data_IF_907854026537
#
_entry.id   IF_907854026537
#
_cell.length_a   1.000
_cell.length_b   1.000
_cell.length_c   1.000
_cell.angle_alpha   90.00
_cell.angle_beta   90.00
_cell.angle_gamma   90.00
#
_symmetry.space_group_name_H-M   'P 1'
#
loop_
_entity.id
_entity.type
_entity.pdbx_description
1 polymer ?
#
# COMPACT_ATOMS: atom_id res chain seq x y z
N UNK A 1 47.80 -13.34 -32.72
CA UNK A 1 47.63 -12.71 -34.22
C UNK A 1 45.74 -12.82 -34.64
N UNK A 2 44.92 -11.67 -35.48
CA UNK A 2 43.73 -11.93 -35.56
C UNK A 2 43.00 -13.13 -35.95
N UNK A 3 42.06 -14.07 -35.88
CA UNK A 3 40.62 -14.38 -35.58
C UNK A 3 40.17 -14.71 -37.61
N UNK A 4 39.94 -15.40 -37.79
CA UNK A 4 38.98 -15.79 -38.76
C UNK A 4 38.16 -16.46 -39.01
N UNK A 5 37.19 -16.48 -39.55
CA UNK A 5 35.57 -17.05 -38.97
C UNK A 5 35.48 -18.65 -39.05
N UNK A 6 34.74 -19.23 -38.65
CA UNK A 6 33.24 -19.72 -39.76
C UNK A 6 31.96 -20.64 -38.92
N UNK A 7 30.87 -20.04 -39.20
CA UNK A 7 29.45 -20.64 -39.00
C UNK A 7 29.63 -22.26 -39.24
N UNK A 8 29.25 -23.14 -38.43
CA UNK A 8 28.69 -24.52 -38.80
C UNK A 8 26.94 -25.02 -38.94
N UNK A 9 26.91 -25.04 -40.31
CA UNK A 9 25.84 -24.93 -40.60
C UNK A 9 24.83 -26.36 -40.45
N UNK A 10 24.05 -26.66 -39.87
CA UNK A 10 23.67 -28.09 -40.61
C UNK A 10 22.29 -28.06 -41.27
N UNK A 11 22.23 -28.00 -42.53
CA UNK A 11 21.53 -27.62 -43.68
C UNK A 11 20.76 -28.94 -43.38
N UNK A 12 19.35 -29.14 -43.67
CA UNK A 12 18.53 -29.80 -44.02
C UNK A 12 17.64 -28.95 -45.08
N UNK A 13 17.88 -29.43 -46.35
CA UNK A 13 17.02 -28.96 -47.55
C UNK A 13 16.11 -29.97 -47.77
N UNK A 14 14.70 -29.05 -48.05
CA UNK A 14 13.55 -29.31 -48.50
C UNK A 14 13.21 -28.22 -49.23
N UNK A 15 12.93 -28.44 -50.47
CA UNK A 15 12.34 -27.55 -51.94
C UNK A 15 11.47 -26.50 -51.38
N UNK A 16 11.75 -25.51 -51.57
CA UNK A 16 10.65 -24.52 -52.32
C UNK A 16 9.71 -23.66 -51.77
N UNK A 17 9.32 -22.54 -51.52
CA UNK A 17 8.68 -21.65 -52.56
C UNK A 17 7.86 -20.75 -50.88
N UNK A 18 7.88 -19.69 -51.23
CA UNK A 18 6.92 -18.69 -50.72
C UNK A 18 7.32 -17.97 -49.04
N UNK A 19 8.31 -16.93 -49.05
CA UNK A 19 8.25 -16.40 -47.52
C UNK A 19 7.28 -16.08 -46.98
N UNK A 20 6.62 -16.78 -45.71
CA UNK A 20 5.97 -15.86 -44.92
C UNK A 20 6.66 -15.79 -43.88
N UNK A 21 6.80 -14.56 -43.19
CA UNK A 21 7.62 -14.03 -42.27
C UNK A 21 6.47 -14.45 -40.86
N UNK A 22 7.30 -15.83 -40.33
CA UNK A 22 6.91 -16.06 -38.98
C UNK A 22 7.20 -14.85 -37.86
N UNK A 23 6.41 -13.58 -37.79
CA UNK A 23 6.73 -12.96 -36.11
C UNK A 23 7.00 -13.58 -34.96
N UNK A 24 8.17 -14.08 -35.06
CA UNK A 24 8.54 -14.16 -33.24
C UNK A 24 7.82 -13.92 -32.24
N UNK A 25 6.41 -14.73 -31.76
CA UNK A 25 5.59 -14.11 -30.43
C UNK A 25 6.91 -13.98 -29.40
N UNK A 26 7.13 -12.71 -29.10
CA UNK A 26 7.83 -12.48 -27.49
C UNK A 26 6.82 -12.44 -26.59
N UNK A 27 6.65 -13.57 -26.08
CA UNK A 27 5.72 -13.76 -24.79
C UNK A 27 6.30 -13.02 -23.86
N UNK A 28 5.89 -11.78 -22.91
CA UNK A 28 6.72 -11.36 -21.90
C UNK A 28 6.49 -12.60 -20.96
N UNK A 29 7.73 -12.70 -20.26
CA UNK A 29 8.09 -13.57 -19.06
C UNK A 29 7.51 -12.37 -17.94
N UNK A 30 6.48 -13.34 -17.36
CA UNK A 30 5.59 -12.20 -16.51
C UNK A 30 7.09 -13.28 -15.12
N UNK A 31 7.34 -12.22 -14.61
CA UNK A 31 8.21 -12.64 -13.32
C UNK A 31 7.21 -12.24 -11.95
N UNK A 32 6.68 -13.13 -11.16
CA UNK A 32 5.95 -12.88 -10.45
C UNK A 32 6.57 -11.76 -9.49
N UNK A 33 6.03 -10.56 -9.50
CA UNK A 33 6.23 -9.42 -8.36
C UNK A 33 5.78 -9.63 -7.08
N UNK A 34 6.32 -10.23 -6.27
CA UNK A 34 5.35 -10.11 -5.08
C UNK A 34 5.20 -8.87 -4.43
N UNK A 35 3.83 -8.06 -4.39
CA UNK A 35 3.52 -6.82 -3.91
C UNK A 35 3.36 -7.33 -2.33
N UNK A 36 3.87 -6.44 -1.66
CA UNK A 36 3.59 -6.85 -0.21
C UNK A 36 2.97 -4.84 0.30
N UNK A 37 1.98 -4.76 1.57
CA UNK A 37 2.20 -3.82 1.78
C UNK A 37 2.06 -3.54 3.16
N UNK A 38 2.53 -2.12 3.42
CA UNK A 38 2.88 -2.19 5.03
C UNK A 38 2.00 -0.88 5.45
N UNK A 39 1.96 -1.06 6.73
CA UNK A 39 1.02 -0.25 7.65
C UNK A 39 2.66 1.05 8.21
N UNK A 40 2.61 1.99 7.90
CA UNK A 40 3.69 2.74 9.43
C UNK A 40 2.75 4.12 9.75
N UNK A 41 2.75 4.35 11.35
CA UNK A 41 2.25 4.81 12.05
C UNK A 41 3.50 4.86 13.45
N UNK A 42 2.98 5.95 14.06
CA UNK A 42 3.92 6.99 15.04
C UNK A 42 3.03 7.03 16.23
N UNK A 43 3.03 6.64 17.17
CA UNK A 43 2.37 6.73 18.71
C UNK A 43 2.70 8.35 18.83
N UNK A 44 2.14 9.26 19.32
CA UNK A 44 2.47 10.39 20.07
C UNK A 44 2.84 9.75 21.97
N UNK A 45 4.28 11.35 22.17
CA UNK A 45 3.89 10.70 23.65
C UNK A 45 2.86 11.13 24.79
N UNK A 46 2.31 10.79 25.47
CA UNK A 46 1.16 10.27 26.62
C UNK A 46 1.24 12.18 26.92
N UNK A 47 2.23 13.00 27.02
CA UNK A 47 2.17 14.31 27.60
C UNK A 47 1.95 15.27 26.88
N UNK A 48 1.76 14.59 25.41
CA UNK A 48 1.45 15.81 24.47
C UNK A 48 -0.22 15.67 23.59
N UNK A 49 -1.28 14.53 24.12
CA UNK A 49 -1.99 14.40 23.98
C UNK A 49 -3.23 15.27 24.55
N UNK A 50 -3.79 16.38 23.84
CA UNK A 50 -4.80 16.97 24.74
C UNK A 50 -5.55 16.31 25.68
N UNK A 51 -5.88 16.79 26.87
CA UNK A 51 -6.90 16.60 27.84
C UNK A 51 -8.27 16.63 27.95
N UNK A 52 -8.84 17.33 26.94
CA UNK A 52 -9.89 18.48 26.53
C UNK A 52 -10.38 17.88 24.98
N UNK A 53 -11.38 18.04 24.22
CA UNK A 53 -11.45 18.78 23.12
C UNK A 53 -12.14 20.20 23.01
N UNK A 54 -12.34 20.35 21.96
CA UNK A 54 -12.94 21.82 21.64
C UNK A 54 -13.98 22.25 22.54
N UNK A 55 -14.87 21.25 22.45
CA UNK A 55 -16.16 21.24 23.15
C UNK A 55 -16.10 21.54 24.66
N UNK A 56 -14.94 20.89 25.19
CA UNK A 56 -14.60 20.87 27.04
C UNK A 56 -14.77 19.25 27.81
N UNK A 57 -15.24 18.20 26.99
CA UNK A 57 -14.89 16.92 26.88
C UNK A 57 -13.88 16.24 27.14
N UNK A 58 -13.67 15.35 28.36
CA UNK A 58 -12.41 14.91 28.95
C UNK A 58 -12.10 13.61 28.18
N UNK A 59 -10.64 13.49 27.74
CA UNK A 59 -10.26 12.82 26.86
C UNK A 59 -9.47 11.96 27.67
N UNK A 60 -10.01 10.77 27.66
CA UNK A 60 -8.67 9.92 28.19
C UNK A 60 -7.19 9.19 27.48
N UNK A 61 -6.60 10.11 28.65
CA UNK A 61 -5.13 9.87 27.69
C UNK A 61 -4.60 8.12 27.46
N UNK A 62 -4.91 7.34 28.59
CA UNK A 62 -4.58 5.84 28.51
C UNK A 62 -5.50 5.36 27.69
N UNK A 63 -6.75 5.59 27.59
CA UNK A 63 -7.37 4.82 26.54
C UNK A 63 -7.14 5.35 25.26
N UNK A 64 -7.04 6.60 25.05
CA UNK A 64 -6.90 7.37 23.60
C UNK A 64 -5.36 6.21 23.31
N UNK A 65 -4.66 6.12 23.54
CA UNK A 65 -2.93 5.45 23.27
C UNK A 65 -3.35 3.80 23.27
N UNK A 66 -4.48 3.55 24.16
CA UNK A 66 -4.45 2.01 23.80
C UNK A 66 -5.26 1.99 22.63
N UNK A 67 -6.67 2.15 22.30
CA UNK A 67 -7.24 2.31 21.14
C UNK A 67 -6.76 2.47 20.00
N UNK A 68 -5.93 3.66 20.10
CA UNK A 68 -4.88 3.95 19.28
C UNK A 68 -3.53 2.69 18.38
N UNK A 69 -3.64 1.88 19.50
CA UNK A 69 -2.36 0.79 19.20
C UNK A 69 -3.37 -0.66 18.76
N UNK A 70 -4.41 -0.34 19.37
CA UNK A 70 -5.55 -1.71 18.99
C UNK A 70 -6.19 -1.51 17.33
N UNK A 71 -6.21 -0.22 17.09
CA UNK A 71 -6.35 -0.28 15.95
C UNK A 71 -5.57 -1.02 15.00
N UNK A 72 -4.09 -1.23 15.32
CA UNK A 72 -2.65 -1.59 14.62
C UNK A 72 -3.18 -2.90 14.75
N UNK A 73 -3.59 -3.41 15.76
CA UNK A 73 -3.49 -5.03 15.79
C UNK A 73 -4.99 -5.59 15.40
N UNK A 74 -5.91 -4.68 15.08
CA UNK A 74 -6.65 -5.15 13.99
C UNK A 74 -6.70 -4.91 12.83
N UNK A 75 -5.75 -3.84 12.23
CA UNK A 75 -5.19 -3.83 11.27
C UNK A 75 -4.37 -5.48 10.34
N UNK A 76 -3.83 -5.98 11.45
CA UNK A 76 -3.06 -7.14 11.21
C UNK A 76 -3.85 -8.21 11.14
N UNK A 77 -5.16 -8.49 11.38
CA UNK A 77 -5.65 -9.36 11.06
C UNK A 77 -7.14 -9.20 9.57
N UNK A 78 -6.68 -8.09 9.26
CA UNK A 78 -7.37 -7.62 8.09
C UNK A 78 -6.32 -8.10 6.68
N UNK A 79 -6.69 -8.25 5.17
CA UNK A 79 -6.55 -8.61 4.29
C UNK A 79 -5.89 -7.14 3.43
N UNK A 80 -6.08 -5.90 4.62
CA UNK A 80 -5.64 -4.44 3.96
C UNK A 80 -3.98 -4.55 4.02
N UNK A 81 -3.64 -4.80 5.41
CA UNK A 81 -2.62 -4.97 5.26
C UNK A 81 -1.40 -6.11 5.46
N UNK A 82 -0.35 -6.48 5.21
CA UNK A 82 0.73 -7.71 5.48
C UNK A 82 1.61 -7.59 6.49
N UNK A 83 2.39 -6.19 6.67
CA UNK A 83 2.95 -6.00 7.69
C UNK A 83 2.71 -4.18 8.87
N UNK A 84 3.35 -4.19 9.65
CA UNK A 84 3.02 -3.06 10.25
C UNK A 84 4.02 -2.76 10.45
N UNK A 85 4.43 -1.68 10.62
CA UNK A 85 5.73 -0.66 11.37
C UNK A 85 5.78 0.43 12.24
N UNK A 86 5.73 0.24 13.69
CA UNK A 86 6.24 1.46 14.30
C UNK A 86 7.55 2.26 13.95
N UNK A 87 7.45 3.53 13.37
CA UNK A 87 7.97 4.94 13.39
C UNK A 87 8.37 5.54 14.78
N UNK A 88 9.59 6.48 14.60
CA UNK A 88 10.14 6.93 15.95
C UNK A 88 9.42 7.77 16.22
N UNK A 89 8.73 7.80 17.54
CA UNK A 89 8.04 8.89 17.77
C UNK A 89 9.06 10.34 18.05
N UNK A 90 8.44 11.64 17.58
CA UNK A 90 8.28 12.52 17.56
C UNK A 90 7.98 13.90 18.75
N UNK A 91 8.89 14.41 19.23
CA UNK A 91 8.01 15.40 20.55
C UNK A 91 7.07 16.11 21.01
N UNK A 92 6.07 15.62 19.61
CA UNK A 92 4.47 16.92 19.53
C UNK A 92 3.58 15.74 18.40
N UNK A 93 2.25 16.16 19.18
CA UNK A 93 1.24 15.42 19.10
C UNK A 93 0.93 15.52 17.64
N UNK A 94 1.10 16.17 16.71
CA UNK A 94 1.04 16.48 15.62
C UNK A 94 1.74 14.83 14.77
N UNK A 95 2.80 14.77 15.05
CA UNK A 95 3.73 13.12 14.75
C UNK A 95 2.55 11.94 14.73
N UNK A 96 1.27 11.98 15.04
CA UNK A 96 1.09 11.19 14.64
C UNK A 96 -0.16 11.00 13.36
N UNK A 97 -0.12 12.05 12.91
CA UNK A 97 -0.78 12.16 11.64
C UNK A 97 0.31 11.96 10.13
N UNK A 98 0.66 10.26 10.10
CA UNK A 98 1.48 9.87 9.00
C UNK A 98 0.93 10.22 7.62
N UNK A 99 -0.25 10.35 7.64
CA UNK A 99 -1.02 10.33 6.36
C UNK A 99 -1.00 11.57 5.63
N UNK A 100 -0.56 12.57 6.24
CA UNK A 100 -0.70 13.70 5.59
C UNK A 100 0.39 14.25 4.97
N UNK A 101 1.89 13.20 5.28
CA UNK A 101 3.20 13.78 5.10
C UNK A 101 3.87 12.64 3.73
N UNK A 102 2.75 12.00 3.12
CA UNK A 102 2.87 11.30 2.16
C UNK A 102 1.69 10.91 1.13
N UNK A 103 1.71 10.39 0.04
CA UNK A 103 0.45 9.89 -0.20
C UNK A 103 1.25 8.96 -1.74
N UNK A 104 0.71 7.73 -1.06
CA UNK A 104 1.19 6.66 -2.48
C UNK A 104 0.04 5.83 -3.25
N UNK A 105 0.47 5.92 -4.53
CA UNK A 105 -0.94 5.15 -5.45
C UNK A 105 0.43 4.17 -6.05
N UNK A 106 -0.13 2.71 -6.41
CA UNK A 106 0.72 1.73 -6.78
C UNK A 106 2.18 1.67 -6.20
N UNK A 107 3.24 2.09 -6.90
CA UNK A 107 4.83 2.34 -6.99
C UNK A 107 4.84 3.64 -6.95
N UNK A 108 4.12 4.67 -6.92
CA UNK A 108 4.52 6.17 -7.01
C UNK A 108 4.56 6.08 -5.21
N UNK A 109 5.44 7.45 -5.43
CA UNK A 109 5.48 7.81 -3.88
C UNK A 109 5.45 9.30 -3.89
N UNK A 110 4.42 10.08 -3.74
CA UNK A 110 4.51 11.16 -3.90
C UNK A 110 4.45 12.05 -1.98
N UNK A 111 5.64 12.78 -2.19
CA UNK A 111 6.01 13.31 -0.64
C UNK A 111 5.46 14.74 -1.00
N UNK A 112 4.53 14.78 0.49
CA UNK A 112 3.71 16.23 0.09
C UNK A 112 4.74 17.48 0.15
N UNK A 113 4.62 18.42 0.35
CA UNK A 113 5.91 19.61 -0.26
C UNK A 113 5.53 20.52 1.17
N UNK A 114 6.88 20.63 1.55
CA UNK A 114 7.39 20.93 2.99
C UNK A 114 6.76 22.50 3.16
N UNK A 115 5.88 23.68 2.25
CA UNK A 115 5.23 24.82 2.66
C UNK A 115 4.46 24.42 3.17
N UNK A 116 4.27 25.48 4.14
CA UNK A 116 3.31 25.52 5.41
C UNK A 116 3.64 24.49 6.10
N UNK A 117 4.37 23.80 6.57
CA UNK A 117 4.57 22.61 7.12
C UNK A 117 6.17 22.17 7.40
N UNK A 118 6.51 23.04 7.68
CA UNK A 118 8.29 23.74 7.75
C UNK A 118 8.74 22.77 9.08
N UNK A 119 7.84 22.61 10.23
CA UNK A 119 7.70 22.10 11.76
C UNK A 119 8.26 20.84 11.45
N UNK A 120 7.26 20.17 10.52
CA UNK A 120 7.28 18.96 10.34
C UNK A 120 8.22 18.23 9.13
N UNK A 121 9.16 19.12 8.56
CA UNK A 121 9.83 18.55 7.36
C UNK A 121 11.32 17.52 8.01
N UNK A 122 11.18 16.96 9.02
CA UNK A 122 12.03 16.35 9.62
C UNK A 122 11.32 15.20 9.79
N UNK A 123 9.74 15.08 9.70
CA UNK A 123 8.88 13.88 9.91
C UNK A 123 9.15 13.05 8.54
N UNK A 124 9.05 14.12 7.25
CA UNK A 124 8.99 13.48 6.03
C UNK A 124 10.11 12.93 5.72
N UNK A 125 11.59 13.22 5.75
CA UNK A 125 12.58 12.75 5.67
C UNK A 125 12.83 11.59 6.32
N UNK A 126 12.59 11.13 7.87
CA UNK A 126 12.80 9.90 8.82
C UNK A 126 11.48 9.06 8.13
N UNK A 127 10.25 9.00 7.61
CA UNK A 127 9.22 8.66 6.62
C UNK A 127 10.05 8.15 5.63
N UNK A 128 10.49 9.15 4.90
CA UNK A 128 11.19 8.23 3.33
C UNK A 128 12.10 6.77 3.73
N UNK A 129 13.05 7.53 5.03
CA UNK A 129 13.82 6.43 5.24
C UNK A 129 13.35 5.26 5.73
N UNK A 130 11.87 5.18 6.61
CA UNK A 130 11.37 4.10 6.62
C UNK A 130 10.78 3.52 5.90
N UNK A 131 9.79 3.87 4.72
CA UNK A 131 9.40 3.07 3.26
C UNK A 131 11.09 2.84 2.53
N UNK A 132 12.10 3.42 2.53
CA UNK A 132 13.38 2.50 1.50
C UNK A 132 13.57 1.48 2.37
N UNK A 133 13.53 1.97 3.74
CA UNK A 133 13.87 0.35 4.79
C UNK A 133 12.76 -0.70 4.70
N UNK A 134 11.83 -0.50 4.77
CA UNK A 134 10.81 -1.59 4.31
C UNK A 134 11.08 -2.15 2.48
N UNK A 135 11.70 -1.37 1.93
CA UNK A 135 11.64 -1.90 0.32
C UNK A 135 10.92 -1.30 -0.61
N UNK A 136 10.77 -0.04 -0.06
CA UNK A 136 10.18 0.83 -1.24
C UNK A 136 11.31 1.39 -2.49
N UNK A 137 11.11 0.12 -3.75
CA UNK A 137 11.21 0.38 -4.69
C UNK A 137 10.73 1.59 -5.65
N UNK A 138 9.40 2.16 -4.69
CA UNK A 138 8.91 3.47 -5.91
C UNK A 138 9.80 4.41 -6.15
N UNK A 139 9.15 4.89 -7.59
CA UNK A 139 9.69 6.15 -7.99
C UNK A 139 9.12 7.46 -7.35
N UNK A 140 10.25 7.92 -6.42
CA UNK A 140 9.77 9.41 -5.84
C UNK A 140 9.77 10.43 -6.56
N UNK A 141 8.31 11.10 -6.37
CA UNK A 141 7.83 11.76 -7.74
C UNK A 141 7.50 13.26 -6.74
N UNK A 142 8.69 13.54 -6.87
CA UNK A 142 9.41 15.26 -6.96
C UNK A 142 8.47 16.48 -7.13
N UNK A 143 7.44 16.26 -8.03
CA UNK A 143 6.68 16.95 -8.74
C UNK A 143 6.11 18.66 -7.61
N UNK A 144 5.36 17.57 -6.33
CA UNK A 144 4.47 18.66 -5.75
C UNK A 144 5.63 19.50 -4.54
N UNK A 145 6.82 19.15 -4.79
CA UNK A 145 8.00 19.48 -3.57
C UNK A 145 8.74 20.64 -4.41
N UNK A 146 8.69 20.53 -6.03
CA UNK A 146 9.49 21.79 -6.61
C UNK A 146 8.12 23.12 -6.72
N UNK A 147 7.39 22.78 -6.77
CA UNK A 147 6.09 23.73 -6.98
C UNK A 147 6.31 24.69 -5.85
N UNK A 148 6.71 25.78 -6.26
CA UNK A 148 6.94 26.94 -5.35
C UNK A 148 5.60 27.39 -4.65
N UNK A 149 5.42 27.69 -3.32
CA UNK A 149 4.16 27.83 -2.81
C UNK A 149 2.80 26.61 -2.90
N UNK A 150 3.50 25.65 -3.41
CA UNK A 150 2.19 24.54 -3.76
C UNK A 150 2.30 24.18 -2.03
N UNK A 151 1.07 23.76 -1.53
CA UNK A 151 0.21 23.32 -0.63
C UNK A 151 -0.38 22.16 -0.58
N UNK A 152 0.03 20.82 -0.32
CA UNK A 152 -0.92 19.60 -0.77
C UNK A 152 -0.84 19.29 0.74
N UNK A 153 -1.83 18.17 1.13
CA UNK A 153 -1.91 17.39 2.12
C UNK A 153 -2.27 16.30 1.60
N UNK A 154 -1.52 14.89 2.15
CA UNK A 154 -1.65 13.33 1.69
C UNK A 154 -3.16 12.67 2.14
N UNK A 155 -3.76 13.67 3.34
CA UNK A 155 -4.69 13.60 3.46
C UNK A 155 -6.57 13.84 2.35
N UNK A 156 -5.76 14.57 1.34
CA UNK A 156 -6.63 15.00 0.37
C UNK A 156 -6.92 14.47 -0.53
N UNK A 157 -5.85 13.05 -0.99
CA UNK A 157 -5.82 11.96 -1.90
C UNK A 157 -6.24 10.88 -1.54
N UNK A 158 -6.72 9.97 -2.98
CA UNK A 158 -7.59 8.91 -2.15
C UNK A 158 -7.53 8.19 -3.76
N UNK A 159 -6.52 6.59 -3.63
CA UNK A 159 -6.34 5.86 -4.53
C UNK A 159 -7.22 4.96 -5.03
N UNK A 160 -7.29 4.87 -6.21
CA UNK A 160 -8.81 4.29 -7.08
C UNK A 160 -7.70 3.10 -7.99
N UNK A 161 -8.98 2.24 -8.51
CA UNK A 161 -8.31 1.27 -9.61
C UNK A 161 -8.21 2.20 -10.85
N UNK A 162 -8.51 3.39 -10.86
CA UNK A 162 -9.09 4.12 -12.09
C UNK A 162 -8.15 5.69 -11.89
N UNK A 163 -7.68 5.84 -11.07
CA UNK A 163 -6.77 7.15 -10.96
C UNK A 163 -6.36 7.17 -9.10
N UNK A 164 -6.39 8.55 -9.46
CA UNK A 164 -6.16 9.29 -8.08
C UNK A 164 -6.89 10.45 -8.03
N UNK A 165 -7.88 10.08 -6.58
CA UNK A 165 -9.21 11.50 -6.84
C UNK A 165 -7.98 12.72 -5.78
N UNK A 166 -8.24 13.72 -6.37
CA UNK A 166 -7.33 14.51 -5.21
C UNK A 166 -8.08 15.90 -4.88
N UNK A 167 -8.66 16.21 -3.54
CA UNK A 167 -9.19 17.41 -3.21
C UNK A 167 -8.47 18.61 -3.51
N UNK A 168 -9.06 19.94 -3.59
CA UNK A 168 -8.21 21.56 -3.56
C UNK A 168 -9.01 21.98 -3.83
N UNK A 169 -9.10 23.06 -3.35
CA UNK A 169 -9.52 24.60 -2.83
C UNK A 169 -9.19 24.68 -1.60
N UNK A 170 -8.59 24.00 -0.82
CA UNK A 170 -8.83 24.21 0.84
C UNK A 170 -7.36 24.81 1.24
N UNK A 171 -7.20 25.57 2.20
CA UNK A 171 -5.80 25.62 2.63
C UNK A 171 -4.34 25.22 2.93
N UNK A 172 -5.20 23.62 3.02
CA UNK A 172 -3.92 21.97 2.54
C UNK A 172 -3.87 21.82 1.73
N UNK A 173 -4.55 21.84 0.54
CA UNK A 173 -4.45 21.53 -0.85
C UNK A 173 -4.80 22.63 -1.73
N UNK A 174 -3.44 23.51 -2.32
CA UNK A 174 -4.23 24.44 -3.07
C UNK A 174 -4.31 24.12 -4.92
N UNK A 175 -4.47 25.48 -5.49
CA UNK A 175 -4.63 25.00 -6.68
C UNK A 175 -3.41 24.79 -7.66
N UNK A 176 -2.42 25.60 -6.98
CA UNK A 176 -0.94 25.32 -7.33
C UNK A 176 -0.93 23.99 -7.50
N UNK A 177 -1.04 23.36 -6.47
CA UNK A 177 -0.14 21.73 -6.25
C UNK A 177 -1.27 20.88 -7.16
N UNK A 178 -2.94 21.56 -7.75
CA UNK A 178 -3.46 20.74 -8.78
C UNK A 178 -3.28 21.09 -10.01
N UNK A 179 -2.42 22.44 -10.16
CA UNK A 179 -2.18 22.52 -11.65
C UNK A 179 -0.98 21.31 -11.90
N UNK A 180 -0.37 21.28 -10.81
CA UNK A 180 1.55 20.88 -10.84
C UNK A 180 1.14 19.04 -11.08
N UNK A 181 0.13 18.89 -10.66
CA UNK A 181 -0.53 17.11 -10.94
C UNK A 181 -1.38 17.31 -12.17
N UNK A 182 -1.89 17.92 -12.65
CA UNK A 182 -2.94 17.57 -13.76
C UNK A 182 -2.01 18.42 -15.16
N UNK A 183 -1.15 18.94 -15.05
CA UNK A 183 -0.25 19.44 -16.36
C UNK A 183 -1.31 20.72 -16.70
N UNK A 184 -1.64 21.34 -15.68
CA UNK A 184 -2.25 22.28 -16.23
C UNK A 184 -1.57 23.47 -16.42
N UNK A 185 -0.24 23.66 -15.97
CA UNK A 185 0.63 24.81 -15.44
C UNK A 185 2.06 24.30 -16.38
N UNK A 186 1.83 23.25 -16.90
CA UNK A 186 3.31 22.55 -17.46
C UNK A 186 3.51 23.88 -19.03
N UNK A 187 4.91 23.94 -19.35
CA UNK A 187 5.65 24.76 -19.75
C UNK A 187 5.65 24.38 -21.20
N UNK A 188 6.08 23.13 -21.40
CA UNK A 188 5.32 22.51 -22.84
C UNK A 188 4.83 21.14 -22.67
N UNK A 189 4.29 20.41 -23.98
CA UNK A 189 3.33 19.39 -24.25
C UNK A 189 3.96 18.04 -23.43
N UNK A 190 5.05 18.00 -23.77
CA UNK A 190 5.69 16.59 -22.91
C UNK A 190 5.99 16.64 -22.32
N UNK A 191 6.17 17.52 -20.82
CA UNK A 191 5.87 17.66 -19.33
C UNK A 191 4.35 17.49 -19.01
N UNK A 192 3.03 17.86 -19.75
CA UNK A 192 2.09 18.06 -19.30
C UNK A 192 1.38 16.49 -19.62
N UNK A 193 1.87 16.00 -20.23
CA UNK A 193 1.99 14.31 -20.90
C UNK A 193 2.53 13.36 -19.40
N UNK A 194 3.80 13.74 -18.88
CA UNK A 194 4.64 13.33 -17.90
C UNK A 194 3.60 13.47 -16.75
N UNK A 195 2.89 14.42 -16.29
CA UNK A 195 1.90 14.97 -15.37
C UNK A 195 1.11 13.91 -15.49
N UNK A 196 0.15 14.12 -16.33
CA UNK A 196 -0.84 13.57 -17.07
C UNK A 196 -0.82 12.10 -16.40
N UNK A 197 0.62 11.41 -16.90
CA UNK A 197 0.38 10.00 -16.78
C UNK A 197 0.01 9.51 -15.32
N UNK A 198 -0.04 10.27 -13.66
CA UNK A 198 -0.05 10.19 -13.05
C UNK A 198 -2.05 10.00 -12.92
N UNK A 199 -2.75 10.44 -13.80
CA UNK A 199 -4.15 10.19 -13.90
C UNK A 199 -4.82 10.57 -12.69
N UNK A 200 -4.53 11.68 -12.20
CA UNK A 200 -4.70 12.63 -11.57
C UNK A 200 -6.44 13.39 -11.46
N UNK A 201 -7.32 12.63 -10.87
CA UNK A 201 -8.60 13.49 -11.11
C UNK A 201 -8.87 14.58 -10.08
N UNK A 202 -8.87 15.71 -10.39
CA UNK A 202 -9.27 17.08 -9.27
C UNK A 202 -11.03 17.08 -9.06
N UNK A 203 -11.30 17.41 -7.68
CA UNK A 203 -12.21 17.36 -7.18
C UNK A 203 -11.98 19.39 -6.57
N UNK A 204 -13.04 19.75 -6.76
CA UNK A 204 -12.84 21.14 -6.18
C UNK A 204 -14.00 21.23 -4.94
N UNK A 205 -13.30 21.54 -3.78
CA UNK A 205 -13.80 21.15 -2.84
C UNK A 205 -14.13 22.60 -1.78
N UNK A 206 -15.18 23.16 -1.09
CA UNK A 206 -15.01 23.79 -0.09
C UNK A 206 -14.22 24.53 1.02
N UNK A 207 -13.81 25.56 1.31
CA UNK A 207 -12.76 25.88 1.82
C UNK A 207 -12.60 24.85 3.72
N UNK A 208 -13.43 24.97 4.01
CA UNK A 208 -14.06 24.36 5.42
C UNK A 208 -14.00 22.64 4.83
N UNK A 209 -13.92 22.33 3.72
CA UNK A 209 -13.90 20.56 3.42
C UNK A 209 -12.67 20.35 4.25
N UNK A 210 -13.30 19.10 5.12
CA UNK A 210 -12.34 18.05 5.78
C UNK A 210 -11.63 17.54 4.70
N UNK A 211 -10.45 16.66 5.16
CA UNK A 211 -9.57 15.65 4.24
C UNK A 211 -10.52 14.75 3.34
N UNK A 212 -10.05 14.89 1.83
CA UNK A 212 -10.97 14.08 1.13
C UNK A 212 -10.81 12.23 2.10
N UNK A 213 -9.72 11.94 2.27
CA UNK A 213 -9.51 10.32 2.38
C UNK A 213 -10.54 10.10 4.01
N UNK A 214 -10.89 11.21 4.55
CA UNK A 214 -12.14 11.49 5.52
C UNK A 214 -13.25 11.43 5.07
N UNK A 215 -13.76 11.33 4.24
CA UNK A 215 -14.47 12.06 3.49
C UNK A 215 -15.08 10.16 2.80
N UNK A 216 -14.13 10.24 2.41
CA UNK A 216 -14.40 8.83 1.40
C UNK A 216 -12.80 8.01 1.08
N UNK A 217 -13.74 6.85 1.11
CA UNK A 217 -12.44 5.60 0.49
C UNK A 217 -12.57 5.08 -0.62
N UNK A 218 -12.29 4.27 -0.91
CA UNK A 218 -11.99 3.67 -2.17
C UNK A 218 -12.10 1.53 -1.03
N UNK A 219 -12.87 0.78 -2.09
CA UNK A 219 -13.24 -0.49 -1.50
C UNK A 219 -13.38 -1.14 -2.45
N UNK A 220 -13.34 -2.53 -2.37
CA UNK A 220 -13.48 -3.64 -3.88
C UNK A 220 -13.15 -3.61 -4.90
N UNK A 221 -14.09 -3.39 -6.14
CA UNK A 221 -13.67 -3.05 -7.46
C UNK A 221 -13.92 -2.03 -7.82
N UNK A 222 -14.86 -1.29 -7.01
CA UNK A 222 -15.58 0.02 -7.86
C UNK A 222 -16.54 0.78 -6.73
N UNK A 223 -16.11 0.47 -5.14
CA UNK A 223 -17.28 1.01 -4.03
C UNK A 223 -16.30 1.84 -3.92
N UNK A 224 -17.35 3.70 -3.72
CA UNK A 224 -16.46 4.36 -2.81
C UNK A 224 -17.60 4.76 -1.49
N UNK A 225 -17.02 4.46 -1.02
CA UNK A 225 -17.57 4.48 0.94
C UNK A 225 -17.56 6.28 0.99
N UNK A 226 -18.86 6.38 1.28
CA UNK A 226 -18.35 7.85 1.45
C UNK A 226 -19.60 8.21 2.64
N UNK A 227 -19.06 9.27 3.29
CA UNK A 227 -19.42 10.11 4.78
C UNK A 227 -21.02 10.86 4.57
N UNK A 228 -22.15 10.10 4.83
CA UNK A 228 -23.50 10.91 4.34
C UNK A 228 -23.68 12.79 4.80
N UNK A 229 -22.34 13.43 4.31
CA UNK A 229 -22.24 14.90 4.86
C UNK A 229 -22.57 15.69 3.29
N UNK A 230 -22.82 17.04 3.80
CA UNK A 230 -22.63 17.62 2.30
C UNK A 230 -21.60 17.26 1.23
N UNK A 231 -20.53 17.57 2.25
CA UNK A 231 -19.02 17.61 1.13
C UNK A 231 -18.70 16.06 0.99
N UNK A 232 -19.58 15.00 1.65
CA UNK A 232 -18.96 13.75 1.16
C UNK A 232 -19.92 13.42 0.00
N UNK A 233 -21.09 13.94 0.02
CA UNK A 233 -22.04 13.69 -0.97
C UNK A 233 -21.51 14.40 -2.53
N UNK A 234 -21.17 15.59 -2.26
CA UNK A 234 -20.41 16.33 -3.65
C UNK A 234 -19.05 15.61 -3.73
N UNK A 235 -18.41 15.25 -2.91
CA UNK A 235 -17.30 14.50 -3.52
C UNK A 235 -17.41 13.47 -4.10
N UNK A 236 -18.22 12.48 -4.00
CA UNK A 236 -18.81 11.34 -4.62
C UNK A 236 -19.25 11.38 -6.02
N UNK A 237 -20.12 12.70 -6.49
CA UNK A 237 -20.81 12.87 -7.23
C UNK A 237 -19.76 13.87 -7.89
N UNK A 238 -18.61 14.31 -7.38
CA UNK A 238 -17.59 15.05 -8.71
C UNK A 238 -16.62 13.49 -9.31
N UNK A 239 -16.54 12.86 -8.04
CA UNK A 239 -15.55 11.69 -8.59
C UNK A 239 -16.39 10.58 -9.51
N UNK A 240 -17.81 10.62 -9.24
CA UNK A 240 -18.71 9.57 -10.35
C UNK A 240 -18.03 10.88 -11.94
N UNK A 241 -18.93 11.76 -11.82
CA UNK A 241 -19.03 12.38 -13.27
C UNK A 241 -17.60 12.81 -13.83
N UNK A 242 -16.47 12.65 -12.99
CA UNK A 242 -15.35 13.07 -13.34
C UNK A 242 -14.94 11.53 -14.28
N UNK A 243 -15.43 10.89 -13.78
CA UNK A 243 -15.18 9.17 -14.51
C UNK A 243 -16.19 8.51 -14.59
N UNK A 244 -16.71 9.40 -15.62
CA UNK A 244 -18.18 8.39 -16.30
C UNK A 244 -17.78 6.99 -16.89
N UNK A 245 -17.04 6.38 -17.39
CA UNK A 245 -16.60 5.18 -17.61
C UNK A 245 -16.94 4.06 -16.27
N UNK A 246 -16.90 4.55 -15.16
CA UNK A 246 -16.77 3.53 -14.67
C UNK A 246 -18.24 3.49 -13.59
N UNK A 247 -18.85 2.29 -13.60
CA UNK A 247 -19.94 2.22 -13.07
C UNK A 247 -19.89 2.01 -11.42
N UNK A 248 -19.54 3.27 -10.69
CA UNK A 248 -19.11 3.59 -9.52
C UNK A 248 -20.66 2.75 -8.80
N UNK A 249 -20.23 2.31 -7.34
CA UNK A 249 -21.61 1.88 -6.46
C UNK A 249 -20.69 2.66 -5.43
N UNK A 250 -21.54 3.90 -4.87
CA UNK A 250 -21.61 4.79 -3.68
C UNK A 250 -22.35 4.17 -2.76
N UNK A 251 -21.45 4.28 -1.56
CA UNK A 251 -21.84 3.39 -0.55
C UNK A 251 -21.73 4.47 0.60
N UNK A 252 -22.98 4.88 1.38
CA UNK A 252 -22.84 6.06 2.27
C UNK A 252 -23.31 5.81 3.46
N UNK A 253 -22.31 6.37 4.51
CA UNK A 253 -22.23 5.89 5.76
C UNK A 253 -22.49 6.70 6.22
N UNK A 254 -22.83 6.95 8.18
CA UNK A 254 -23.21 7.82 8.86
C UNK A 254 -22.30 9.16 8.91
N UNK A 255 -22.82 10.12 9.35
CA UNK A 255 -22.00 11.50 9.57
C UNK A 255 -20.81 11.17 10.76
N UNK A 256 -19.87 11.21 10.85
CA UNK A 256 -18.91 11.29 12.02
C UNK A 256 -18.37 9.60 11.90
N UNK A 257 -18.72 8.70 11.41
CA UNK A 257 -18.03 7.73 11.17
C UNK A 257 -16.52 7.32 10.64
N UNK A 258 -15.69 7.35 11.82
CA UNK A 258 -14.39 6.58 11.13
C UNK A 258 -14.78 5.69 10.62
N UNK A 259 -13.55 4.73 9.30
CA UNK A 259 -13.24 4.07 8.18
C UNK A 259 -12.48 4.36 7.77
N UNK A 260 -11.28 3.17 7.43
CA UNK A 260 -10.21 2.82 7.17
C UNK A 260 -10.64 1.96 5.92
N UNK A 261 -10.22 1.88 4.63
CA UNK A 261 -9.82 1.16 3.42
C UNK A 261 -9.30 2.12 2.59
N UNK A 262 -8.28 1.17 1.66
CA UNK A 262 -7.39 1.71 0.71
C UNK A 262 -7.01 0.70 0.01
N UNK A 263 -6.88 0.91 -1.71
CA UNK A 263 -6.22 0.39 -1.71
C UNK A 263 -4.62 0.11 -2.65
N UNK A 264 -4.64 -1.20 -1.85
CA UNK A 264 -3.30 -1.69 -1.53
C UNK A 264 -2.98 -3.07 -2.19
N UNK A 265 -3.47 -3.77 -2.57
CA UNK A 265 -3.32 -4.95 -3.56
C UNK A 265 -3.12 -5.01 -5.12
N UNK A 266 -2.80 -6.10 -5.66
CA UNK A 266 -3.22 -6.35 -6.61
C UNK A 266 -4.49 -6.62 -7.32
N UNK A 267 -5.39 -7.37 -6.20
CA UNK A 267 -6.08 -8.12 -5.85
C UNK A 267 -7.15 -6.92 -5.19
N UNK A 268 -8.85 -6.56 -5.52
CA UNK A 268 -9.89 -5.67 -4.99
C UNK A 268 -9.87 -6.11 -3.43
N UNK A 269 -9.72 -5.01 -2.46
CA UNK A 269 -9.52 -5.63 -1.11
C UNK A 269 -11.00 -5.27 -0.55
N UNK A 270 -11.46 -5.78 -0.01
CA UNK A 270 -13.19 -6.14 0.50
C UNK A 270 -13.06 -5.79 1.87
N UNK A 271 -11.94 -5.89 2.63
CA UNK A 271 -12.54 -5.25 4.07
C UNK A 271 -12.38 -3.72 4.29
N UNK A 272 -13.08 -3.54 5.91
CA UNK A 272 -13.25 -2.61 5.91
C UNK A 272 -13.24 -1.63 7.14
N UNK A 273 -12.64 -1.50 7.77
CA UNK A 273 -12.50 -1.08 9.29
C UNK A 273 -12.99 0.16 8.92
N UNK A 274 -14.38 -0.07 10.73
CA UNK A 274 -15.58 0.71 10.64
C UNK A 274 -15.10 0.79 12.44
N UNK A 275 -15.66 2.00 11.97
CA UNK A 275 -16.04 2.45 13.88
C UNK A 275 -16.79 1.79 14.41
N UNK A 276 -16.87 0.78 15.43
CA UNK A 276 -17.47 0.09 15.98
C UNK A 276 -19.15 0.77 17.04
N UNK A 277 -18.98 1.69 17.11
CA UNK A 277 -19.95 2.56 17.67
C UNK A 277 -21.38 2.69 16.77
N UNK A 278 -21.15 2.53 15.21
CA UNK A 278 -21.64 3.15 13.90
C UNK A 278 -22.47 1.34 13.70
N UNK A 279 -22.78 0.69 14.37
CA UNK A 279 -23.83 -0.44 13.75
C UNK A 279 -25.01 -0.40 12.42
N UNK A 280 -25.32 1.03 11.86
CA UNK A 280 -26.10 0.69 10.94
C UNK A 280 -25.39 1.04 9.40
N UNK A 281 -23.75 1.89 10.04
CA UNK A 281 -23.04 2.10 9.09
C UNK A 281 -22.33 0.47 8.41
N UNK A 282 -22.02 -0.57 9.83
CA UNK A 282 -21.56 -1.61 9.63
C UNK A 282 -22.50 -2.25 8.75
N UNK A 283 -23.78 -2.59 9.29
CA UNK A 283 -25.05 -3.01 7.97
C UNK A 283 -24.91 -2.84 6.77
N UNK A 284 -24.58 -1.62 6.40
CA UNK A 284 -24.88 -1.17 5.31
C UNK A 284 -23.35 -1.59 4.42
N UNK A 285 -22.33 -1.34 4.86
CA UNK A 285 -21.26 -2.08 4.55
C UNK A 285 -20.94 -3.20 4.06
N UNK A 286 -21.62 -4.26 5.08
CA UNK A 286 -22.02 -5.71 4.77
C UNK A 286 -22.94 -5.87 3.62
N UNK A 287 -24.32 -5.70 3.63
CA UNK A 287 -25.28 -5.47 2.47
C UNK A 287 -24.68 -4.87 1.23
N UNK A 288 -23.49 -4.35 0.86
CA UNK A 288 -22.41 -3.80 0.19
C UNK A 288 -21.94 -4.63 -0.69
N UNK A 289 -21.67 -5.95 0.20
CA UNK A 289 -20.86 -7.25 -0.02
C UNK A 289 -19.28 -6.74 -0.12
N UNK A 290 -18.72 -5.94 1.30
CA UNK A 290 -18.02 -5.70 1.91
C UNK A 290 -17.75 -6.19 3.35
N UNK A 291 -16.67 -6.51 4.02
CA UNK A 291 -15.94 -7.42 4.87
C UNK A 291 -16.05 -6.00 6.02
N UNK A 292 -17.16 -5.50 6.77
CA UNK A 292 -16.67 -4.73 8.37
C UNK A 292 -15.94 -5.57 9.37
N UNK A 293 -14.79 -4.56 9.57
CA UNK A 293 -13.76 -4.44 10.50
C UNK A 293 -14.08 -3.88 11.71
N UNK A 294 -14.95 -3.91 13.14
CA UNK A 294 -15.13 -3.30 14.21
C UNK A 294 -13.98 -2.96 14.87
N UNK A 295 -13.81 -1.68 14.90
CA UNK A 295 -12.49 -0.91 16.05
C UNK A 295 -13.27 -0.05 16.62
N UNK A 296 -12.92 -0.10 18.36
CA UNK A 296 -12.96 1.28 18.90
C UNK A 296 -12.45 2.02 18.72
N UNK A 297 -12.94 3.32 18.74
CA UNK A 297 -12.52 4.69 17.87
C UNK A 297 -13.02 5.63 18.74
N UNK A 298 -13.86 5.67 20.35
CA UNK A 298 -14.12 6.42 21.12
C UNK A 298 -13.07 8.00 21.16
N UNK A 299 -12.18 7.67 21.84
CA UNK A 299 -10.80 8.71 22.83
C UNK A 299 -10.58 9.55 21.19
N UNK A 300 -10.13 8.92 20.42
CA UNK A 300 -9.50 9.81 18.72
C UNK A 300 -10.50 10.10 17.96
N UNK A 301 -11.49 10.04 18.03
CA UNK A 301 -13.28 10.51 17.16
C UNK A 301 -13.35 11.67 18.60
N UNK A 302 -13.16 11.81 19.92
CA UNK A 302 -13.61 13.15 20.57
C UNK A 302 -12.56 14.39 19.95
N UNK A 303 -11.01 13.85 19.50
CA UNK A 303 -10.61 15.02 19.25
C UNK A 303 -10.13 15.28 17.75
N UNK A 304 -10.96 14.29 16.68
CA UNK A 304 -11.41 14.49 14.96
C UNK A 304 -10.31 13.75 14.79
N UNK A 305 -9.91 13.20 15.76
CA UNK A 305 -8.82 12.13 14.74
C UNK A 305 -9.56 10.88 13.60
N UNK A 306 -9.47 11.05 12.38
CA UNK A 306 -9.63 9.78 11.76
C UNK A 306 -8.93 8.55 11.86
N UNK A 307 -8.96 7.11 11.59
CA UNK A 307 -8.26 6.08 11.62
C UNK A 307 -7.56 6.19 10.44
N UNK A 308 -7.91 6.92 9.13
CA UNK A 308 -7.13 7.41 8.11
C UNK A 308 -6.24 8.42 8.02
N UNK A 309 -6.18 9.11 8.91
CA UNK A 309 -5.16 10.21 9.43
C UNK A 309 -3.35 9.30 9.86
N UNK A 310 -4.26 9.01 10.91
CA UNK A 310 -3.01 7.77 11.43
C UNK A 310 -2.17 6.98 11.10
N UNK A 311 -2.70 6.28 10.02
CA UNK A 311 -2.16 5.05 9.08
C UNK A 311 -1.61 5.51 7.71
N UNK A 312 -0.29 5.13 7.79
CA UNK A 312 0.42 5.85 6.45
C UNK A 312 0.45 4.47 5.93
N UNK A 313 -0.86 4.16 4.40
CA UNK A 313 -0.44 3.43 4.02
C UNK A 313 0.08 2.99 2.74
N UNK A 314 1.40 2.20 2.86
CA UNK A 314 2.60 2.00 1.76
C UNK A 314 2.70 1.09 0.98
N UNK A 315 2.69 0.35 -0.30
CA UNK A 315 2.44 -0.70 -0.73
C UNK A 315 3.94 -0.17 -1.78
N UNK A 316 4.88 -2.01 -1.90
CA UNK A 316 6.04 -2.54 -2.25
C UNK A 316 6.03 -3.33 -3.10
N UNK A 317 6.55 -2.81 -4.41
CA UNK A 317 6.34 -4.30 -5.32
C UNK A 317 7.85 -4.32 -5.45
N UNK A 318 8.29 -5.79 -5.05
CA UNK A 318 9.32 -6.51 -4.86
C UNK A 318 9.66 -6.74 -6.65
N UNK A 319 10.71 -5.93 -7.06
CA UNK A 319 11.54 -6.31 -8.37
C UNK A 319 11.05 -5.89 -9.30
N UNK A 320 11.27 -4.50 -9.59
CA UNK A 320 11.76 -3.36 -10.40
C UNK A 320 13.05 -2.43 -10.17
N UNK A 321 13.88 -2.63 -11.26
CA UNK A 321 15.84 -2.50 -11.19
C UNK A 321 16.42 -1.34 -10.47
N UNK A 322 15.53 -0.82 -9.27
CA UNK A 322 16.50 0.08 -8.79
C UNK A 322 16.09 -0.61 -7.77
N UNK A 323 16.91 -1.42 -7.18
CA UNK A 323 17.27 -2.04 -5.99
C UNK A 323 17.92 -1.04 -5.01
N UNK A 324 17.31 -0.50 -4.60
CA UNK A 324 18.01 0.79 -3.03
C UNK A 324 17.15 0.67 -1.83
N UNK A 325 17.75 0.28 -1.39
CA UNK A 325 17.11 0.14 0.45
C UNK A 325 17.96 -0.99 1.47
N UNK A 326 17.61 -2.39 1.01
CA UNK A 326 18.19 -3.68 1.76
C UNK A 326 18.51 -4.61 0.63
N UNK A 327 18.80 -4.38 -0.49
CA UNK A 327 19.69 -5.14 -1.50
C UNK A 327 21.12 -5.00 -1.74
N UNK A 328 21.83 -3.36 -1.57
CA UNK A 328 22.70 -3.69 -1.01
C UNK A 328 23.50 -3.91 0.02
N UNK A 329 23.33 -3.92 1.40
CA UNK A 329 24.33 -4.89 2.13
C UNK A 329 25.00 -6.14 1.72
N UNK A 330 26.28 -5.82 2.00
CA UNK A 330 27.22 -6.84 1.68
C UNK A 330 27.29 -8.22 1.36
N UNK A 331 26.04 -9.04 2.34
CA UNK A 331 25.68 -10.26 1.91
C UNK A 331 24.95 -10.84 0.69
N UNK A 332 24.12 -9.93 -0.27
CA UNK A 332 23.75 -9.88 -1.42
C UNK A 332 24.54 -9.72 -2.66
N UNK A 333 25.24 -9.14 -2.58
CA UNK A 333 26.26 -8.77 -3.91
C UNK A 333 27.19 -10.56 -4.60
N UNK A 334 26.59 -11.24 -4.00
CA UNK A 334 26.39 -12.67 -4.47
C UNK A 334 25.44 -13.18 -5.31
N UNK A 335 24.55 -12.38 -5.25
CA UNK A 335 23.02 -12.52 -5.74
C UNK A 335 22.52 -12.28 -7.51
N UNK A 336 23.68 -11.55 -7.77
CA UNK A 336 23.60 -10.86 -8.98
C UNK A 336 23.87 -11.82 -10.36
N UNK A 337 24.14 -12.91 -9.86
CA UNK A 337 24.34 -14.08 -11.28
C UNK A 337 23.34 -14.72 -11.10
N UNK A 338 22.14 -14.24 -11.90
CA UNK A 338 21.40 -15.22 -12.25
C UNK A 338 21.57 -16.47 -12.85
N UNK A 339 20.71 -17.37 -12.32
CA UNK A 339 20.59 -19.06 -12.87
C UNK A 339 20.97 -19.56 -14.58
N UNK A 340 20.09 -18.17 -15.52
CA UNK A 340 20.22 -18.89 -16.78
C UNK A 340 20.86 -17.65 -17.78
N UNK A 341 21.79 -17.16 -17.31
CA UNK A 341 22.90 -15.97 -18.14
C UNK A 341 23.28 -16.89 -18.94
N UNK A 342 23.22 -16.92 -20.30
CA UNK A 342 24.80 -17.64 -20.94
C UNK A 342 25.53 -17.12 -20.61
N UNK A 343 26.43 -18.44 -20.56
CA UNK A 343 28.06 -18.46 -20.18
C UNK A 343 28.07 -19.44 -18.54
N UNK A 344 27.37 -19.75 -18.12
CA UNK A 344 26.98 -20.00 -16.03
C UNK A 344 27.74 -20.97 -16.33
N UNK A 345 27.92 -21.93 -17.53
CA UNK A 345 29.01 -23.18 -16.75
C UNK A 345 30.67 -22.48 -17.23
N UNK A 346 30.84 -21.47 -16.94
CA UNK A 346 32.05 -20.53 -17.38
C UNK A 346 32.98 -20.14 -15.84
N UNK A 347 31.67 -20.13 -14.73
CA UNK A 347 31.69 -19.92 -13.65
C UNK A 347 32.65 -20.95 -13.08
N UNK A 348 33.59 -20.54 -12.48
CA UNK A 348 34.97 -21.26 -11.67
C UNK A 348 34.44 -21.43 -10.61
N UNK A 349 33.76 -20.44 -9.76
CA UNK A 349 32.90 -20.57 -8.38
C UNK A 349 31.91 -21.30 -8.45
N UNK A 350 31.36 -21.52 -9.59
CA UNK A 350 30.09 -22.57 -8.99
C UNK A 350 29.78 -23.60 -9.54
N UNK A 351 30.90 -24.12 -10.34
CA UNK A 351 31.25 -25.40 -11.61
C UNK A 351 32.50 -25.95 -11.64
N UNK A 352 33.34 -26.71 -11.14
CA UNK A 352 34.49 -27.51 -11.50
C UNK A 352 34.25 -28.70 -12.00
N UNK A 353 35.13 -28.95 -13.33
CA UNK A 353 35.10 -29.72 -13.91
C UNK A 353 33.58 -30.29 -14.54
N UNK A 354 32.74 -29.20 -15.15
CA UNK A 354 31.26 -29.36 -15.30
C UNK A 354 30.29 -29.98 -14.58
N UNK A 355 30.39 -29.89 -13.30
CA UNK A 355 29.55 -30.01 -11.80
C UNK A 355 29.62 -29.13 -10.91
N UNK A 356 28.05 -28.88 -10.68
CA UNK A 356 28.33 -28.00 -9.49
C UNK A 356 28.88 -28.33 -7.99
N UNK A 357 29.78 -27.31 -7.06
CA UNK A 357 30.11 -27.29 -6.51
C UNK A 357 29.40 -27.91 -5.09
N UNK A 358 28.30 -27.53 -5.01
CA UNK A 358 27.20 -27.11 -3.86
C UNK A 358 25.81 -27.11 -4.23
N UNK A 359 25.21 -28.59 -3.60
CA UNK A 359 23.41 -28.04 -4.30
C UNK A 359 23.00 -27.76 -3.15
N UNK A 360 21.51 -26.23 -3.25
CA UNK A 360 20.50 -26.23 -2.64
C UNK A 360 19.55 -26.77 -2.42
N UNK A 361 19.80 -27.83 -1.43
CA UNK A 361 18.77 -28.17 -0.46
C UNK A 361 18.74 -28.21 0.48
N UNK A 362 19.17 -27.20 1.36
CA UNK A 362 19.43 -26.65 2.81
C UNK A 362 19.12 -25.34 2.75
N UNK A 363 17.94 -24.88 3.77
CA UNK A 363 17.77 -23.42 3.80
C UNK A 363 18.87 -22.65 4.54
N UNK A 364 18.77 -21.77 4.22
CA UNK A 364 19.69 -20.50 4.96
C UNK A 364 20.16 -20.73 5.90
N UNK A 365 19.16 -21.39 7.35
CA UNK A 365 19.77 -21.47 8.49
C UNK A 365 20.67 -22.62 8.90
N UNK A 366 20.78 -23.91 7.70
CA UNK A 366 21.11 -25.21 7.82
C UNK A 366 22.45 -25.22 7.32
N UNK A 367 22.63 -24.21 6.37
CA UNK A 367 24.13 -23.16 6.21
C UNK A 367 24.68 -22.54 6.88
N UNK A 368 23.94 -21.99 7.55
CA UNK A 368 25.05 -21.04 8.62
C UNK A 368 25.33 -22.01 10.21
N UNK A 369 24.30 -22.98 10.63
CA UNK A 369 24.40 -24.01 11.32
C UNK A 369 25.73 -24.84 11.32
N UNK A 370 25.77 -25.45 9.82
CA UNK A 370 27.11 -26.30 9.46
C UNK A 370 28.32 -25.59 8.90
N UNK A 371 28.71 -23.90 8.69
CA UNK A 371 29.45 -23.47 9.16
C UNK A 371 30.14 -23.31 10.34
N UNK A 372 29.53 -23.20 11.12
CA UNK A 372 30.04 -23.40 12.58
C UNK A 372 29.65 -21.71 13.18
N UNK A 373 28.82 -21.01 12.81
CA UNK A 373 28.95 -19.28 12.61
C UNK A 373 27.77 -19.55 14.23
N UNK A 374 26.99 -20.10 14.24
CA UNK A 374 26.02 -20.11 15.19
C UNK A 374 25.96 -21.55 16.26
N UNK A 375 26.09 -20.99 17.38
CA UNK A 375 25.89 -22.45 18.34
C UNK A 375 24.51 -23.35 18.14
N UNK A 376 24.56 -24.74 18.26
CA UNK A 376 23.76 -25.22 17.84
C UNK A 376 22.62 -25.41 18.72
N UNK A 377 21.41 -24.85 18.12
CA UNK A 377 19.88 -24.26 18.42
C UNK A 377 19.66 -25.37 19.68
N UNK A 378 19.03 -25.58 20.67
CA UNK A 378 18.76 -26.50 22.10
C UNK A 378 17.01 -26.69 21.34
N UNK A 379 16.66 -27.43 20.94
CA UNK A 379 15.28 -28.24 20.30
C UNK A 379 14.83 -28.28 21.98
N UNK A 380 13.77 -27.42 21.69
CA UNK A 380 12.55 -27.65 22.51
C UNK A 380 11.73 -28.14 22.08
N UNK A 381 11.42 -29.34 22.45
CA UNK A 381 9.77 -30.39 21.76
C UNK A 381 8.88 -29.34 21.80
N UNK A 382 7.67 -29.05 20.99
CA UNK A 382 6.87 -28.33 20.49
C UNK A 382 5.54 -29.05 21.65
N UNK A 383 4.86 -28.84 22.60
CA UNK A 383 3.95 -29.01 23.67
C UNK A 383 3.18 -29.82 22.67
N UNK A 384 3.13 -30.92 22.56
CA UNK A 384 1.54 -31.82 22.34
C UNK A 384 0.66 -31.18 22.73
N UNK A 385 -0.44 -30.36 22.12
CA UNK A 385 -1.91 -30.31 21.93
C UNK A 385 -2.18 -31.73 21.44
N UNK A 386 -3.10 -31.97 22.25
CA UNK A 386 -3.89 -33.00 21.54
C UNK A 386 -5.14 -32.43 20.70
N UNK A 387 -5.25 -33.07 19.52
CA UNK A 387 -5.88 -32.67 18.37
C UNK A 387 -7.53 -32.37 18.83
N UNK A 388 -8.45 -31.80 18.86
CA UNK A 388 -9.86 -31.49 18.94
C UNK A 388 -10.38 -32.15 18.80
N UNK A 389 -11.07 -32.97 19.84
CA UNK A 389 -12.38 -34.07 19.41
C UNK A 389 -13.30 -33.19 18.96
N UNK A 390 -13.19 -33.63 17.26
CA UNK A 390 -14.40 -33.14 16.50
C UNK A 390 -15.55 -34.51 17.17
N UNK A 391 -16.52 -33.56 18.00
CA UNK A 391 -17.61 -33.83 18.02
C UNK A 391 -18.80 -33.87 16.86
N UNK A 392 -18.88 -34.77 16.37
CA UNK A 392 -19.69 -34.69 14.64
C UNK A 392 -20.81 -33.99 15.77
N UNK A 393 -20.95 -32.40 15.20
CA UNK A 393 -22.42 -32.25 14.49
C UNK A 393 -23.31 -32.51 13.97
N UNK A 394 -24.71 -32.97 14.34
CA UNK A 394 -25.72 -33.98 13.65
C UNK A 394 -26.04 -33.20 13.14
N UNK A 395 -26.17 -33.57 11.62
CA UNK A 395 -27.33 -32.98 10.54
C UNK A 395 -28.45 -32.90 10.91
N UNK A 396 -28.84 -31.63 11.33
CA UNK A 396 -30.48 -31.17 11.80
C UNK A 396 -31.32 -31.67 9.97
N UNK A 397 -32.16 -33.37 9.94
CA UNK A 397 -32.81 -33.62 9.37
C UNK A 397 -33.87 -32.58 8.55
N UNK A 398 -34.19 -32.09 7.95
CA UNK A 398 -35.18 -31.41 7.18
C UNK A 398 -36.70 -32.12 6.85
N UNK A 399 -37.52 -31.70 7.65
CA UNK A 399 -38.76 -32.02 7.88
C UNK A 399 -39.06 -31.63 6.35
N UNK A 400 -39.15 -32.98 6.16
CA UNK A 400 -39.72 -33.12 4.34
C UNK A 400 -40.16 -34.84 4.60
N UNK A 401 -41.44 -35.41 4.34
CA UNK A 401 -42.04 -36.84 4.07
C UNK A 401 -42.13 -37.67 5.33
N UNK A 402 -43.34 -37.47 6.14
CA UNK A 402 -44.29 -38.10 6.14
C UNK A 402 -45.64 -37.69 7.07
N UNK A 403 -46.63 -37.14 6.40
CA UNK A 403 -48.24 -37.32 6.71
C UNK A 403 -48.54 -38.76 5.75
N UNK A 404 -48.57 -40.24 6.10
CA UNK A 404 -50.06 -40.65 6.26
C UNK A 404 -50.14 -41.49 7.53
#
# INVERSE_FOLDING_TARGET
MRSLLVAGAATIRLVSRRQRTIQGISVPIFTSTRRYVNALYRVPPVQTVPTHNSSGEEVDTELFIRQFKELFYALKQTQLVEQIHEMRTCPYYECLFTADLIFQHYDIVLPMPKYGREHRSSEISETLRYLRACGASGDFNHILQDVKGGAASGGDFVSTSHGILMAYGTARTNKLSMMALTGSGAPNEAAALQQRALNVVPIEVSPDAPPLADLMAFAGKRTLIVQDTVHGRHAAEAAASNIPKVPWQILRVEPGCSFLSHLCGVNSVYDVLVDQDYPNSMERIGEAGLNPFPVEWTEPRKLGITMRSVCLIARFARGTMSAGGYADSDGHRGASFTYHSRGIAKNSRLFQNGHRRHGDSGAPLEAQLRSGELPEPVYQRPPRYAPPMHRRGGLMTSDAERRE
#
